data_IF_771555515141
#
_entry.id   IF_771555515141
#
_cell.length_a   1.000
_cell.length_b   1.000
_cell.length_c   1.000
_cell.angle_alpha   90.00
_cell.angle_beta   90.00
_cell.angle_gamma   90.00
#
_symmetry.space_group_name_H-M   'P 1'
#
loop_
_entity.id
_entity.type
_entity.pdbx_description
1 polymer ?
#
# COMPACT_ATOMS: atom_id res chain seq x y z
N UNK A 1 -32.44 14.72 -23.92
CA UNK A 1 -31.19 14.99 -24.13
C UNK A 1 -30.64 14.98 -22.75
N UNK A 2 -30.45 13.50 -22.52
CA UNK A 2 -29.52 13.19 -21.44
C UNK A 2 -28.33 14.02 -20.68
N UNK A 3 -28.41 15.22 -19.65
CA UNK A 3 -27.49 15.19 -18.73
C UNK A 3 -27.09 14.41 -18.32
N UNK A 4 -26.63 12.77 -18.50
CA UNK A 4 -25.27 12.17 -17.98
C UNK A 4 -24.86 13.08 -16.40
N UNK A 5 -24.99 12.92 -14.98
CA UNK A 5 -24.07 13.19 -14.18
C UNK A 5 -22.84 13.52 -14.46
N UNK A 6 -22.72 14.12 -16.06
CA UNK A 6 -21.19 14.46 -15.57
C UNK A 6 -20.40 15.11 -14.70
N UNK A 7 -19.47 14.77 -14.29
CA UNK A 7 -19.18 15.10 -13.38
C UNK A 7 -18.46 17.41 -13.97
N UNK A 8 -18.80 17.54 -12.70
CA UNK A 8 -19.00 19.33 -13.38
C UNK A 8 -17.19 19.49 -13.65
N UNK A 9 -16.91 19.23 -14.94
CA UNK A 9 -16.16 20.00 -15.55
C UNK A 9 -15.85 21.13 -15.55
N UNK A 10 -16.45 21.92 -14.67
CA UNK A 10 -16.71 23.22 -15.21
C UNK A 10 -14.83 23.91 -14.67
N UNK A 11 -14.99 24.17 -16.07
CA UNK A 11 -13.72 25.08 -16.84
C UNK A 11 -12.37 23.97 -16.29
N UNK A 12 -12.60 22.92 -17.13
CA UNK A 12 -10.95 22.28 -16.69
C UNK A 12 -9.98 22.38 -17.94
N UNK A 13 -9.08 23.49 -18.16
CA UNK A 13 -7.99 23.40 -19.17
C UNK A 13 -7.67 21.99 -19.44
N UNK A 14 -7.60 21.28 -20.82
CA UNK A 14 -7.11 19.96 -20.76
C UNK A 14 -5.53 19.71 -20.43
N UNK A 15 -5.00 19.52 -19.29
CA UNK A 15 -3.54 18.84 -18.80
C UNK A 15 -4.15 18.33 -17.07
N UNK A 16 -2.80 17.69 -17.49
CA UNK A 16 -3.09 17.60 -15.34
C UNK A 16 -3.80 16.31 -14.60
N UNK A 17 -2.97 15.15 -13.93
CA UNK A 17 -3.50 14.80 -13.12
C UNK A 17 -4.27 14.90 -12.01
N UNK A 18 -3.25 15.54 -10.81
CA UNK A 18 -3.49 15.80 -9.48
C UNK A 18 -3.11 17.39 -9.57
N UNK A 19 -2.49 17.76 -10.21
CA UNK A 19 -2.02 19.00 -9.71
C UNK A 19 -2.96 20.21 -11.00
N UNK A 20 -2.40 21.48 -10.74
CA UNK A 20 -3.00 22.41 -11.68
C UNK A 20 -1.55 22.69 -12.91
N UNK A 21 -1.48 22.64 -14.09
CA UNK A 21 -0.66 22.35 -15.18
C UNK A 21 0.28 23.42 -14.63
N UNK A 22 -0.21 24.60 -14.67
CA UNK A 22 0.56 26.05 -14.92
C UNK A 22 1.54 25.74 -13.37
N UNK A 23 1.58 24.52 -12.32
CA UNK A 23 2.43 24.78 -11.26
C UNK A 23 3.78 24.09 -11.35
N UNK A 24 4.75 24.86 -11.54
CA UNK A 24 6.29 24.25 -11.46
C UNK A 24 6.32 24.21 -9.47
N UNK A 25 6.80 22.94 -9.26
CA UNK A 25 7.46 22.49 -8.22
C UNK A 25 9.08 22.07 -8.07
N UNK A 26 9.62 22.54 -6.49
CA UNK A 26 10.67 22.00 -6.57
C UNK A 26 10.98 20.69 -5.63
N UNK A 27 11.86 19.93 -6.28
CA UNK A 27 11.50 18.18 -5.85
C UNK A 27 13.05 18.36 -4.83
N UNK A 28 13.16 18.05 -3.55
CA UNK A 28 14.58 17.55 -2.92
C UNK A 28 15.12 16.06 -3.14
N UNK A 29 16.22 16.04 -3.23
CA UNK A 29 16.65 14.45 -3.37
C UNK A 29 15.90 13.52 -2.42
N UNK A 30 15.88 14.16 -1.11
CA UNK A 30 14.21 12.99 -0.51
C UNK A 30 12.93 13.07 -0.68
N UNK A 31 12.77 13.23 -2.18
CA UNK A 31 11.29 13.48 -2.48
C UNK A 31 9.95 14.38 -1.86
N UNK A 32 10.70 15.64 -1.02
CA UNK A 32 9.92 16.86 -0.05
C UNK A 32 9.71 17.54 -1.61
N UNK A 33 8.29 18.10 -1.64
CA UNK A 33 7.82 18.69 -3.08
C UNK A 33 7.22 20.20 -2.83
N UNK A 34 7.34 20.99 -3.11
CA UNK A 34 7.46 22.41 -2.54
C UNK A 34 7.00 23.08 -3.89
N UNK A 35 6.09 24.51 -3.77
CA UNK A 35 5.63 25.19 -5.14
C UNK A 35 7.19 25.96 -5.15
N UNK A 36 7.04 25.82 -6.54
CA UNK A 36 8.30 26.73 -6.99
C UNK A 36 8.48 28.09 -6.79
N UNK A 37 9.17 28.72 -6.45
CA UNK A 37 9.23 30.31 -6.00
C UNK A 37 10.70 30.47 -5.89
N UNK A 38 11.74 31.35 -6.42
CA UNK A 38 12.90 32.51 -5.80
C UNK A 38 12.88 31.65 -4.24
N UNK A 39 12.07 31.86 -3.16
CA UNK A 39 12.60 31.80 -1.79
C UNK A 39 12.59 30.97 -1.47
N UNK A 40 11.60 30.13 -2.46
CA UNK A 40 11.87 27.84 -1.84
C UNK A 40 12.97 27.67 -1.99
N UNK A 41 13.54 28.32 -3.64
CA UNK A 41 15.20 27.44 -4.21
C UNK A 41 16.21 28.17 -3.11
N UNK A 42 15.94 29.62 -2.80
CA UNK A 42 16.80 29.66 -1.51
C UNK A 42 16.58 29.07 0.05
N UNK A 43 15.18 28.97 0.31
CA UNK A 43 15.78 27.86 1.38
C UNK A 43 16.12 26.40 1.23
N UNK A 44 15.90 26.08 -0.05
CA UNK A 44 16.80 24.82 -0.22
C UNK A 44 17.93 24.54 0.11
N UNK A 45 18.94 25.83 -0.64
CA UNK A 45 20.30 25.77 -0.80
C UNK A 45 20.85 26.03 0.73
N UNK A 46 19.97 27.28 1.06
CA UNK A 46 20.36 27.22 2.75
C UNK A 46 20.30 25.82 3.34
N UNK A 47 18.85 25.02 3.39
CA UNK A 47 18.79 23.33 4.56
C UNK A 47 19.86 23.00 3.77
N UNK A 48 20.75 22.43 3.00
CA UNK A 48 21.53 22.20 2.18
C UNK A 48 23.65 22.79 2.52
N UNK A 49 22.79 23.83 3.06
CA UNK A 49 24.35 25.04 3.39
C UNK A 49 25.16 24.82 2.29
N UNK A 50 24.44 25.44 0.98
CA UNK A 50 25.00 25.77 0.11
C UNK A 50 25.17 27.33 0.09
N UNK A 51 26.60 27.86 0.40
CA UNK A 51 26.65 29.35 0.15
C UNK A 51 27.54 29.70 -0.97
N UNK A 52 27.87 28.81 -1.99
CA UNK A 52 28.26 29.15 -3.36
C UNK A 52 27.35 28.73 -4.10
N UNK A 53 27.27 29.33 -5.14
CA UNK A 53 26.69 28.73 -6.30
C UNK A 53 27.31 28.14 -7.32
N UNK A 54 28.82 28.59 -7.33
CA UNK A 54 29.25 27.77 -8.49
C UNK A 54 29.64 26.30 -8.16
N UNK A 55 29.60 25.91 -7.10
CA UNK A 55 29.48 24.54 -6.87
C UNK A 55 28.45 24.14 -7.41
N UNK A 56 27.27 24.40 -8.42
CA UNK A 56 26.19 23.98 -8.22
C UNK A 56 26.45 23.86 -9.88
N UNK A 57 26.01 22.54 -10.62
CA UNK A 57 26.09 22.01 -12.44
C UNK A 57 24.27 21.67 -12.20
N UNK A 58 23.51 22.79 -13.61
CA UNK A 58 22.70 22.43 -14.00
C UNK A 58 22.04 20.71 -14.79
N UNK A 59 21.19 20.19 -14.86
CA UNK A 59 21.39 19.17 -15.72
C UNK A 59 19.93 19.01 -16.21
N UNK A 60 19.51 18.58 -17.32
CA UNK A 60 18.09 18.67 -17.94
C UNK A 60 18.54 17.21 -17.37
N UNK A 61 17.36 16.26 -17.00
CA UNK A 61 16.83 14.86 -16.88
C UNK A 61 15.48 14.62 -17.78
N UNK A 62 15.14 13.52 -19.01
CA UNK A 62 14.26 13.27 -19.26
C UNK A 62 13.76 11.97 -18.48
N UNK A 63 12.61 11.83 -18.24
CA UNK A 63 11.97 10.88 -17.09
C UNK A 63 10.67 10.46 -17.62
N UNK A 64 11.34 8.77 -18.19
CA UNK A 64 10.16 7.79 -18.82
C UNK A 64 9.16 7.10 -18.38
N UNK A 65 8.75 6.31 -18.44
CA UNK A 65 7.96 5.11 -17.71
C UNK A 65 8.48 4.21 -16.69
N UNK A 66 9.98 3.90 -17.19
CA UNK A 66 11.15 2.62 -16.57
C UNK A 66 11.91 3.66 -15.78
N UNK A 67 12.31 5.33 -15.80
CA UNK A 67 12.75 6.07 -15.12
C UNK A 67 11.43 6.57 -13.39
N UNK A 68 10.66 6.73 -14.09
CA UNK A 68 9.23 6.76 -12.99
C UNK A 68 8.93 5.40 -11.95
N UNK A 69 8.98 4.23 -13.12
CA UNK A 69 8.69 2.89 -11.81
C UNK A 69 10.05 3.00 -11.27
N UNK A 70 11.39 2.99 -11.30
CA UNK A 70 12.71 3.13 -11.06
C UNK A 70 12.82 4.17 -9.59
N UNK A 71 12.07 4.75 -10.04
CA UNK A 71 11.99 6.01 -9.21
C UNK A 71 10.98 5.85 -7.74
N UNK A 72 9.72 5.25 -8.24
CA UNK A 72 9.21 4.61 -7.34
C UNK A 72 9.53 3.33 -6.44
N UNK A 73 10.39 2.77 -7.03
CA UNK A 73 11.36 1.74 -6.12
C UNK A 73 12.09 1.97 -4.92
N UNK A 74 13.04 3.13 -5.88
CA UNK A 74 13.86 3.87 -5.20
C UNK A 74 13.05 5.00 -4.02
N UNK A 75 12.31 4.87 -3.80
CA UNK A 75 11.44 6.01 -3.27
C UNK A 75 10.94 4.94 -1.74
N UNK A 76 10.60 3.63 -1.67
CA UNK A 76 10.66 3.04 -1.02
C UNK A 76 11.82 2.81 -0.31
N UNK A 77 12.81 2.51 -1.18
CA UNK A 77 14.10 2.06 -0.04
C UNK A 77 14.84 3.17 0.52
N UNK A 78 14.92 4.25 0.19
CA UNK A 78 16.19 5.15 -0.16
C UNK A 78 15.49 6.80 0.54
N UNK A 79 16.56 6.99 1.63
CA UNK A 79 16.40 8.53 1.59
C UNK A 79 17.23 9.66 0.87
N UNK A 80 17.82 9.31 -0.31
CA UNK A 80 18.04 9.79 -1.53
C UNK A 80 17.99 9.26 -3.12
N UNK A 81 16.41 9.31 -3.44
CA UNK A 81 16.10 8.58 -3.98
C UNK A 81 16.04 9.20 -5.45
N UNK A 82 16.20 10.50 -6.03
CA UNK A 82 16.81 10.85 -6.97
C UNK A 82 18.40 10.92 -7.05
N UNK A 83 19.59 11.09 -6.35
CA UNK A 83 20.90 11.22 -6.42
C UNK A 83 21.25 9.48 -6.52
N UNK A 84 20.47 8.96 -5.73
CA UNK A 84 20.94 6.98 -6.25
C UNK A 84 20.12 6.59 -7.59
N UNK A 85 18.98 7.24 -8.39
CA UNK A 85 18.53 6.76 -9.34
C UNK A 85 19.29 7.37 -10.63
N UNK A 86 19.38 8.93 -10.40
CA UNK A 86 19.93 9.45 -11.60
C UNK A 86 21.08 9.65 -11.80
N UNK A 87 22.37 9.74 -10.55
CA UNK A 87 23.70 9.76 -10.72
C UNK A 87 24.01 8.51 -9.57
N UNK A 88 24.10 7.02 -9.97
CA UNK A 88 24.36 6.43 -9.21
C UNK A 88 25.98 5.91 -9.02
N UNK A 89 26.74 6.90 -10.18
CA UNK A 89 28.51 6.71 -9.96
C UNK A 89 29.10 7.63 -8.95
N UNK A 90 28.29 8.57 -8.20
CA UNK A 90 28.60 9.99 -7.51
C UNK A 90 29.08 8.61 -6.27
N UNK A 91 30.39 9.01 -5.57
CA UNK A 91 30.62 8.27 -4.01
C UNK A 91 29.97 8.17 -2.98
N UNK A 92 28.68 7.76 -3.10
CA UNK A 92 27.59 8.13 -2.20
C UNK A 92 27.77 6.37 -1.45
N UNK A 93 27.74 6.53 -0.30
CA UNK A 93 27.48 5.30 0.67
C UNK A 93 26.60 4.81 0.40
N UNK A 94 26.34 3.38 0.23
CA UNK A 94 25.16 2.70 0.01
C UNK A 94 23.81 2.93 1.04
N UNK A 95 22.96 3.35 0.90
CA UNK A 95 22.18 3.67 2.08
C UNK A 95 21.71 2.66 2.35
N UNK A 96 21.90 2.22 4.08
CA UNK A 96 21.73 1.34 4.73
C UNK A 96 20.29 0.97 4.86
N UNK A 97 19.63 -0.15 3.65
CA UNK A 97 18.25 -0.46 4.15
C UNK A 97 17.22 -0.02 5.26
N UNK A 98 16.43 0.90 4.49
CA UNK A 98 15.96 1.42 6.40
C UNK A 98 14.84 0.72 6.39
N UNK A 99 15.48 -0.34 7.60
CA UNK A 99 14.49 -1.48 7.81
C UNK A 99 13.27 -0.29 8.61
N UNK A 100 12.28 -1.26 8.71
CA UNK A 100 10.99 -0.32 9.34
C UNK A 100 11.26 -0.90 10.84
N UNK A 101 11.94 -0.23 12.00
CA UNK A 101 12.10 -0.87 13.61
C UNK A 101 10.68 -0.55 14.14
N UNK A 102 9.95 -1.46 13.73
CA UNK A 102 8.59 -0.40 15.09
C UNK A 102 8.90 -0.37 16.10
N UNK A 103 8.96 0.90 16.44
CA UNK A 103 8.44 0.72 18.09
C UNK A 103 7.54 -0.14 18.73
N UNK A 104 8.01 -0.53 19.68
CA UNK A 104 7.23 -1.68 20.48
C UNK A 104 5.95 -1.54 21.28
N UNK A 105 5.85 0.01 21.19
CA UNK A 105 5.09 0.51 22.47
C UNK A 105 3.83 0.91 21.59
N UNK A 106 2.96 -0.08 21.19
CA UNK A 106 1.59 0.20 20.36
C UNK A 106 0.93 0.06 21.75
N UNK A 107 0.59 1.12 22.46
CA UNK A 107 -0.80 0.87 23.37
C UNK A 107 -1.88 0.03 23.04
N UNK A 108 -1.66 -1.12 23.68
CA UNK A 108 -3.13 -2.16 22.95
C UNK A 108 -4.60 -2.08 24.12
N UNK A 109 -5.19 -1.65 23.00
CA UNK A 109 -6.32 -1.51 23.65
C UNK A 109 -7.15 -3.02 23.36
N UNK A 110 -7.58 -3.08 24.83
CA UNK A 110 -7.32 -4.91 25.17
C UNK A 110 -8.40 -5.62 24.61
N UNK A 111 -9.21 -5.26 23.30
CA UNK A 111 -10.04 -6.29 22.46
C UNK A 111 -10.17 -6.12 20.80
N UNK A 112 -8.86 -6.35 20.97
CA UNK A 112 -8.16 -6.67 18.96
C UNK A 112 -8.09 -7.87 19.10
N UNK A 113 -8.61 -8.40 17.87
CA UNK A 113 -8.84 -9.45 17.41
C UNK A 113 -7.42 -10.14 17.06
N UNK A 114 -6.87 -10.73 17.25
CA UNK A 114 -5.22 -11.60 17.51
C UNK A 114 -5.61 -12.63 16.60
N UNK A 115 -4.61 -13.38 15.57
CA UNK A 115 -3.96 -14.48 14.97
C UNK A 115 -2.98 -16.00 15.65
N UNK A 116 -3.65 -16.52 15.40
CA UNK A 116 -2.57 -17.75 16.15
C UNK A 116 -1.67 -18.23 14.90
N UNK A 117 -0.39 -18.08 14.52
CA UNK A 117 0.27 -18.28 13.43
C UNK A 117 1.02 -19.92 14.01
N UNK A 118 1.50 -20.60 13.63
CA UNK A 118 2.36 -21.56 13.55
C UNK A 118 3.72 -21.59 12.85
N UNK A 119 4.83 -21.32 13.06
CA UNK A 119 5.71 -20.83 12.51
C UNK A 119 7.08 -22.79 12.47
N UNK A 120 7.61 -22.45 11.33
CA UNK A 120 9.00 -23.70 11.62
C UNK A 120 9.97 -22.62 10.91
N UNK A 121 10.81 -23.01 12.10
CA UNK A 121 11.93 -22.47 12.74
C UNK A 121 12.91 -22.91 12.04
N UNK A 122 14.10 -22.71 11.25
CA UNK A 122 15.69 -23.26 10.90
C UNK A 122 16.42 -22.92 12.87
N UNK A 123 16.96 -23.70 13.02
CA UNK A 123 17.54 -23.17 14.54
C UNK A 123 18.85 -23.07 13.64
N UNK A 124 19.83 -23.60 12.67
CA UNK A 124 21.02 -23.82 12.40
C UNK A 124 21.49 -22.22 12.30
N UNK A 125 20.62 -21.52 11.72
CA UNK A 125 20.70 -19.67 10.90
C UNK A 125 19.34 -19.06 11.89
N UNK A 126 18.70 -19.48 12.61
CA UNK A 126 17.63 -18.61 13.08
C UNK A 126 16.78 -17.89 11.95
N UNK A 127 16.45 -18.77 10.89
CA UNK A 127 15.35 -17.87 10.11
C UNK A 127 13.76 -18.75 9.82
N UNK A 128 12.80 -18.24 9.59
CA UNK A 128 11.74 -18.39 9.27
C UNK A 128 11.75 -19.34 8.04
N UNK A 129 11.57 -21.00 7.89
CA UNK A 129 11.25 -21.73 6.95
C UNK A 129 9.85 -21.14 6.07
N UNK A 130 8.74 -21.12 7.07
CA UNK A 130 7.28 -21.25 6.59
C UNK A 130 6.52 -20.74 7.57
N UNK A 131 5.12 -20.53 7.83
CA UNK A 131 4.18 -20.15 8.40
C UNK A 131 3.37 -21.48 8.59
N UNK A 132 2.75 -21.64 8.74
CA UNK A 132 1.03 -22.14 8.95
C UNK A 132 -0.02 -21.61 9.20
N UNK A 133 -1.24 -21.15 8.69
CA UNK A 133 -1.96 -20.28 9.01
C UNK A 133 -3.47 -20.59 8.64
N UNK A 134 -4.20 -20.29 9.02
CA UNK A 134 -5.43 -20.04 8.75
C UNK A 134 -5.83 -19.32 8.11
N UNK A 135 -7.54 -19.48 7.44
CA UNK A 135 -8.20 -18.58 6.22
C UNK A 135 -7.68 -17.17 6.43
N UNK A 136 -8.59 -16.75 8.03
CA UNK A 136 -8.55 -15.63 8.83
C UNK A 136 -7.22 -14.62 8.09
N UNK A 137 -5.86 -15.15 8.90
CA UNK A 137 -4.76 -14.54 8.62
C UNK A 137 -4.43 -14.40 7.24
N UNK A 138 -4.99 -15.45 5.91
CA UNK A 138 -4.02 -15.57 4.89
C UNK A 138 -5.44 -14.11 4.37
N UNK A 139 -6.15 -14.17 4.87
CA UNK A 139 -7.26 -12.44 4.07
C UNK A 139 -6.87 -11.58 4.51
N UNK A 140 -5.74 -11.11 6.09
CA UNK A 140 -5.13 -10.06 6.75
C UNK A 140 -3.86 -9.83 5.64
N UNK A 141 -3.03 -11.04 4.93
CA UNK A 141 -2.06 -11.04 4.28
C UNK A 141 -2.61 -10.52 2.44
N UNK A 142 -4.08 -11.17 2.08
CA UNK A 142 -4.10 -10.95 1.16
C UNK A 142 -4.75 -8.98 1.20
N UNK A 143 -5.34 -9.21 1.69
CA UNK A 143 -5.66 -7.93 1.98
C UNK A 143 -4.74 -6.73 1.87
N UNK A 144 -3.31 -6.57 1.86
CA UNK A 144 -2.63 -5.77 1.89
C UNK A 144 -2.42 -5.48 0.01
N UNK A 145 -2.79 -6.36 -0.70
CA UNK A 145 -2.64 -5.82 -2.47
C UNK A 145 -3.86 -4.99 -2.64
N UNK A 146 -4.71 -5.37 -1.53
CA UNK A 146 -5.61 -4.08 -1.74
C UNK A 146 -5.51 -2.57 -1.53
N UNK A 147 -4.38 -2.27 -0.11
CA UNK A 147 -4.21 -0.89 0.50
C UNK A 147 -3.56 -0.09 -0.97
N UNK A 148 -4.18 0.80 -0.91
CA UNK A 148 -3.41 2.02 -1.94
C UNK A 148 -2.17 2.55 -0.89
N UNK A 149 -1.33 2.67 -1.86
CA UNK A 149 -0.19 3.22 -1.03
C UNK A 149 0.14 4.10 -0.24
N UNK A 150 -0.79 5.96 -0.64
CA UNK A 150 -0.91 6.24 0.27
C UNK A 150 -2.16 6.29 2.23
N UNK A 151 -2.83 5.30 2.26
CA UNK A 151 -2.76 4.52 3.26
C UNK A 151 -2.17 3.80 4.14
N UNK A 152 -0.82 2.95 3.03
CA UNK A 152 -0.10 2.42 3.77
C UNK A 152 1.13 3.53 4.30
N UNK A 153 1.54 4.15 3.70
CA UNK A 153 2.31 5.16 4.31
C UNK A 153 1.20 6.06 5.39
N UNK A 154 0.22 6.11 5.66
CA UNK A 154 -0.32 6.84 6.95
C UNK A 154 -0.49 5.87 8.03
N UNK A 155 -0.57 4.70 7.64
CA UNK A 155 -0.96 3.87 8.91
C UNK A 155 0.55 3.70 9.59
N UNK A 156 1.51 3.50 8.17
CA UNK A 156 2.95 3.35 9.13
C UNK A 156 3.62 4.22 9.79
N UNK A 157 3.34 5.75 9.40
CA UNK A 157 3.47 6.92 9.67
C UNK A 157 4.30 6.90 11.39
N UNK A 158 3.63 6.91 12.26
CA UNK A 158 3.73 6.80 13.67
C UNK A 158 4.73 5.58 14.07
N UNK A 159 4.39 4.39 13.25
CA UNK A 159 5.13 2.77 13.38
C UNK A 159 6.43 3.17 13.64
N UNK A 160 7.34 3.33 12.50
CA UNK A 160 8.33 3.05 10.89
C UNK A 160 8.90 4.98 11.82
N UNK A 161 10.55 4.36 11.95
CA UNK A 161 11.45 5.57 12.54
C UNK A 161 12.05 5.95 10.87
N UNK A 162 10.98 7.14 10.61
CA UNK A 162 10.87 7.34 8.69
C UNK A 162 12.25 8.17 8.46
N UNK A 163 12.65 8.00 7.55
CA UNK A 163 13.97 9.05 7.12
C UNK A 163 13.47 8.74 5.36
N UNK A 164 13.15 7.82 4.89
CA UNK A 164 12.33 7.26 3.12
C UNK A 164 11.75 8.40 2.74
N UNK A 165 11.64 8.49 1.64
CA UNK A 165 11.43 9.64 0.19
C UNK A 165 10.17 9.48 0.29
N UNK A 166 9.31 8.25 0.33
CA UNK A 166 7.53 8.37 0.30
C UNK A 166 7.04 9.33 1.23
N UNK A 167 7.77 9.42 2.53
CA UNK A 167 7.48 9.76 3.52
C UNK A 167 7.02 10.86 3.41
N UNK A 168 8.40 11.95 2.70
CA UNK A 168 8.60 13.19 2.40
C UNK A 168 7.39 13.43 1.14
N UNK A 169 7.29 12.63 0.07
CA UNK A 169 6.13 12.53 -0.93
C UNK A 169 4.67 12.97 -0.50
N UNK A 170 4.19 12.00 0.67
CA UNK A 170 2.85 11.98 1.35
C UNK A 170 2.93 13.42 2.13
N UNK A 171 3.60 13.59 2.79
CA UNK A 171 3.50 14.86 3.59
C UNK A 171 3.65 15.86 3.00
N UNK A 172 4.41 15.98 1.97
CA UNK A 172 4.30 16.94 0.92
C UNK A 172 2.94 17.38 -0.01
N UNK A 173 2.20 16.17 -0.45
CA UNK A 173 0.98 16.24 -0.76
C UNK A 173 -0.14 16.76 0.19
N UNK A 174 -0.06 16.54 1.72
CA UNK A 174 -0.37 16.59 3.29
C UNK A 174 -0.78 18.13 2.80
N UNK A 175 0.83 18.39 3.27
CA UNK A 175 1.35 19.79 3.61
C UNK A 175 1.01 21.04 2.73
N UNK A 176 0.71 20.97 1.29
CA UNK A 176 1.01 21.66 0.36
C UNK A 176 -0.81 22.32 0.36
N UNK A 177 -0.70 23.59 0.05
CA UNK A 177 -2.50 23.86 0.27
C UNK A 177 -3.21 23.54 -1.32
N UNK A 178 -4.58 23.84 -1.37
CA UNK A 178 -5.76 23.10 -2.49
C UNK A 178 -5.45 24.18 -3.54
N UNK A 179 -4.74 25.32 -3.68
CA UNK A 179 -4.84 26.36 -4.62
C UNK A 179 -3.36 25.00 -5.79
N UNK A 180 -3.16 24.32 -4.99
CA UNK A 180 -1.80 23.04 -6.14
C UNK A 180 -2.79 22.08 -6.61
N UNK A 181 -3.84 21.76 -6.09
CA UNK A 181 -4.45 20.33 -6.65
C UNK A 181 -5.83 21.01 -7.52
N UNK A 182 -6.05 20.27 -8.05
CA UNK A 182 -7.66 20.24 -9.21
C UNK A 182 -8.75 20.45 -8.08
N UNK A 183 -8.85 19.78 -7.26
CA UNK A 183 -9.98 19.71 -6.45
C UNK A 183 -9.13 18.94 -4.94
N UNK A 184 -10.63 19.70 -3.85
CA UNK A 184 -10.25 18.94 -2.49
C UNK A 184 -10.13 17.03 -2.74
N UNK A 185 -10.79 17.00 -3.72
CA UNK A 185 -11.51 15.56 -3.90
C UNK A 185 -10.17 14.74 -4.45
N UNK A 186 -9.30 15.03 -5.25
CA UNK A 186 -7.96 14.83 -6.21
C UNK A 186 -7.07 14.82 -4.59
N UNK A 187 -6.89 15.92 -4.13
CA UNK A 187 -5.94 15.80 -3.10
C UNK A 187 -6.29 14.67 -1.96
N UNK A 188 -7.84 14.53 -1.99
CA UNK A 188 -8.07 13.25 -0.57
C UNK A 188 -7.86 12.18 -1.53
N UNK A 189 -8.13 12.02 -2.50
CA UNK A 189 -8.08 10.37 -3.22
C UNK A 189 -6.13 10.18 -2.62
N UNK A 190 -5.09 10.91 -2.67
CA UNK A 190 -3.69 10.80 -2.95
C UNK A 190 -3.49 10.56 -0.68
N UNK A 191 -4.17 11.72 -0.22
CA UNK A 191 -3.70 11.53 1.27
C UNK A 191 -4.77 10.39 2.09
N UNK A 192 -5.88 10.52 1.47
CA UNK A 192 -7.12 9.68 2.42
C UNK A 192 -7.65 8.71 1.16
N UNK A 193 -6.43 7.89 0.87
CA UNK A 193 -7.49 7.09 -0.50
C UNK A 193 -8.21 5.68 0.70
N UNK A 194 -10.02 5.78 -0.06
CA UNK A 194 -10.32 4.97 0.18
C UNK A 194 -10.33 3.40 -0.54
N UNK A 195 -10.75 2.44 0.20
CA UNK A 195 -10.54 1.17 -0.61
C UNK A 195 -11.66 1.26 -1.99
N UNK A 196 -11.54 0.56 -2.96
CA UNK A 196 -12.77 0.32 -3.75
C UNK A 196 -13.56 -0.52 -3.12
N UNK A 197 -14.93 -0.72 -3.38
CA UNK A 197 -16.13 -1.41 -2.88
C UNK A 197 -15.88 -2.99 -2.72
N UNK A 198 -16.01 -3.73 -2.31
CA UNK A 198 -15.32 -5.24 -1.73
C UNK A 198 -14.13 -5.61 -1.89
N UNK A 199 -13.41 -5.05 -1.80
CA UNK A 199 -11.59 -5.61 -1.13
C UNK A 199 -11.16 -4.85 0.14
N UNK A 200 -12.41 -4.72 0.89
CA UNK A 200 -12.39 -4.96 2.81
C UNK A 200 -12.35 -6.55 3.03
N UNK A 201 -12.01 -6.54 4.14
CA UNK A 201 -12.32 -8.00 4.79
C UNK A 201 -13.07 -7.85 5.59
N UNK A 202 -14.35 -8.56 6.16
CA UNK A 202 -14.76 -8.44 7.66
C UNK A 202 -13.84 -8.92 9.46
N UNK A 203 -13.01 -9.28 8.83
CA UNK A 203 -11.59 -10.19 9.91
C UNK A 203 -10.46 -9.63 9.92
N UNK A 204 -10.56 -8.24 9.10
CA UNK A 204 -9.40 -7.27 9.29
C UNK A 204 -9.13 -6.75 10.39
N UNK A 205 -8.04 -6.85 10.61
CA UNK A 205 -7.19 -6.28 12.13
C UNK A 205 -6.74 -4.15 11.82
N UNK A 206 -6.41 -4.33 10.23
CA UNK A 206 -6.26 -3.35 9.88
C UNK A 206 -6.98 -2.67 8.78
N UNK A 207 -8.10 -1.91 9.43
CA UNK A 207 -9.60 -1.09 8.87
C UNK A 207 -9.24 -0.03 8.15
N UNK A 208 -9.04 -0.36 6.93
CA UNK A 208 -9.61 0.84 5.79
C UNK A 208 -10.84 1.13 5.25
N UNK A 209 -11.03 2.65 5.24
CA UNK A 209 -12.70 3.14 4.78
C UNK A 209 -12.96 2.21 3.29
N UNK A 210 -14.24 1.71 2.92
CA UNK A 210 -14.30 0.84 2.02
C UNK A 210 -15.39 1.69 1.56
N UNK A 211 -15.51 2.16 0.18
CA UNK A 211 -16.28 3.09 -1.14
C UNK A 211 -17.32 1.87 -0.83
N UNK A 212 -18.67 2.68 -0.57
CA UNK A 212 -20.20 2.32 -0.49
C UNK A 212 -20.47 1.80 -2.70
N UNK A 213 -20.89 0.15 -2.28
CA UNK A 213 -21.02 0.15 -3.43
C UNK A 213 -21.89 0.83 -4.15
N UNK A 214 -21.50 0.36 -5.72
CA UNK A 214 -22.38 1.16 -6.59
C UNK A 214 -23.97 0.19 -7.32
N UNK A 215 -25.12 1.80 -6.58
CA UNK A 215 -26.27 1.26 -7.13
C UNK A 215 -26.98 2.28 -7.79
N UNK A 216 -27.63 1.95 -9.17
CA UNK A 216 -27.85 2.68 -10.12
C UNK A 216 -29.72 2.48 -10.13
N UNK A 217 -30.54 3.35 -10.56
CA UNK A 217 -31.63 2.79 -10.19
C UNK A 217 -32.07 3.56 -11.91
N UNK A 218 -32.49 2.52 -12.62
CA UNK A 218 -33.36 2.83 -14.05
C UNK A 218 -34.90 3.12 -13.72
N UNK A 219 -35.18 4.56 -14.55
CA UNK A 219 -36.24 4.99 -14.21
C UNK A 219 -37.43 4.71 -15.26
N UNK A 220 -38.40 4.49 -15.10
CA UNK A 220 -39.15 3.63 -16.32
C UNK A 220 -39.16 2.87 -17.42
N UNK A 221 -37.88 1.90 -17.02
CA UNK A 221 -37.94 0.48 -17.20
C UNK A 221 -37.39 -0.73 -16.41
N UNK A 222 -37.70 -1.55 -16.57
CA UNK A 222 -36.78 -3.12 -16.50
C UNK A 222 -35.34 -3.05 -16.99
N UNK A 223 -34.48 -3.87 -16.35
CA UNK A 223 -33.18 -3.98 -16.30
C UNK A 223 -32.88 -4.52 -17.73
N UNK A 224 -34.05 -5.39 -17.94
CA UNK A 224 -33.90 -6.29 -20.01
C UNK A 224 -34.43 -5.27 -21.13
N UNK A 225 -35.32 -4.61 -20.66
CA UNK A 225 -36.12 -3.02 -21.57
C UNK A 225 -34.45 -2.29 -21.97
N UNK A 226 -33.93 -1.46 -20.44
CA UNK A 226 -32.26 -0.76 -20.67
C UNK A 226 -31.91 -1.30 -21.42
N UNK A 227 -31.71 -2.59 -21.35
CA UNK A 227 -30.07 -3.68 -22.09
C UNK A 227 -30.83 -3.28 -23.49
N UNK A 228 -31.70 -3.85 -23.84
CA UNK A 228 -32.33 -3.95 -25.25
C UNK A 228 -32.34 -1.91 -25.89
N UNK A 229 -32.04 -1.01 -25.25
CA UNK A 229 -31.89 0.32 -25.76
C UNK A 229 -33.38 0.97 -25.37
N UNK A 230 -34.20 0.24 -25.17
CA UNK A 230 -35.40 0.94 -24.84
C UNK A 230 -35.52 1.93 -23.78
N UNK A 231 -35.96 3.14 -24.11
CA UNK A 231 -35.79 4.35 -23.10
C UNK A 231 -37.28 4.96 -22.99
N UNK A 232 -38.14 4.44 -22.18
CA UNK A 232 -39.32 5.46 -21.61
C UNK A 232 -39.40 6.65 -21.58
N UNK A 233 -39.36 7.89 -22.64
CA UNK A 233 -39.61 9.01 -21.69
C UNK A 233 -40.28 9.55 -21.03
N UNK A 234 -41.79 8.39 -20.90
CA UNK A 234 -42.48 8.91 -20.05
C UNK A 234 -42.84 7.82 -18.59
N UNK A 235 -43.35 8.41 -17.42
CA UNK A 235 -43.37 7.29 -16.11
C UNK A 235 -44.11 5.91 -16.45
N UNK A 236 -44.35 5.74 -17.35
CA UNK A 236 -45.10 4.18 -17.23
C UNK A 236 -44.78 2.64 -17.39
N UNK A 237 -45.31 1.99 -16.62
CA UNK A 237 -44.64 0.42 -16.73
C UNK A 237 -43.88 0.44 -18.35
N UNK A 238 -43.23 -0.55 -18.04
CA UNK A 238 -42.72 -1.15 -19.30
C UNK A 238 -43.28 -2.01 -19.88
N UNK A 239 -43.15 -2.62 -20.97
CA UNK A 239 -43.93 -3.74 -21.36
C UNK A 239 -43.85 -5.28 -20.74
N UNK A 240 -43.32 -5.25 -19.56
CA UNK A 240 -43.19 -6.01 -18.51
C UNK A 240 -44.06 -5.73 -17.32
N UNK A 241 -44.40 -4.44 -16.93
CA UNK A 241 -45.05 -3.87 -16.13
C UNK A 241 -44.89 -3.09 -14.72
N UNK A 242 -43.13 -3.29 -14.87
CA UNK A 242 -42.25 -2.75 -14.05
C UNK A 242 -42.07 -1.25 -14.63
N UNK A 243 -42.10 -0.25 -13.52
CA UNK A 243 -41.83 1.01 -13.60
C UNK A 243 -40.44 1.73 -13.27
N UNK A 244 -39.57 0.54 -11.90
CA UNK A 244 -38.75 0.97 -11.98
C UNK A 244 -37.84 -0.35 -11.39
N UNK A 245 -36.36 -0.07 -11.95
CA UNK A 245 -35.34 -1.25 -11.89
C UNK A 245 -34.27 -0.67 -10.86
N UNK A 246 -33.77 -1.65 -10.45
CA UNK A 246 -32.21 -1.51 -9.63
C UNK A 246 -31.24 -2.04 -9.93
N UNK A 247 -30.13 -2.04 -9.99
CA UNK A 247 -29.00 -2.41 -10.88
C UNK A 247 -27.89 -1.89 -9.22
N UNK A 248 -27.70 -3.20 -8.43
CA UNK A 248 -26.49 -3.74 -7.04
C UNK A 248 -25.26 -4.03 -7.78
N UNK A 249 -24.21 -3.64 -7.67
CA UNK A 249 -22.95 -3.95 -7.41
C UNK A 249 -22.89 -5.34 -6.28
N UNK A 250 -22.55 -6.81 -7.49
CA UNK A 250 -22.36 -7.69 -6.49
C UNK A 250 -21.23 -8.10 -5.84
N UNK A 251 -21.04 -8.42 -4.53
CA UNK A 251 -19.99 -8.74 -3.90
C UNK A 251 -19.46 -9.80 -4.26
N UNK A 252 -18.05 -10.32 -4.86
CA UNK A 252 -17.73 -11.62 -5.50
C UNK A 252 -17.35 -12.41 -4.53
N UNK A 253 -17.34 -12.27 -3.26
CA UNK A 253 -17.06 -12.99 -2.20
C UNK A 253 -18.20 -14.32 -1.48
N UNK A 254 -19.42 -13.31 -1.33
CA UNK A 254 -20.97 -13.65 -1.58
C UNK A 254 -21.09 -14.89 -2.12
N UNK A 255 -21.21 -16.63 -1.89
CA UNK A 255 -21.60 -17.71 -2.49
C UNK A 255 -22.81 -17.41 -3.21
N UNK A 256 -23.76 -16.72 -2.93
CA UNK A 256 -25.30 -16.67 -3.53
C UNK A 256 -25.40 -15.28 -3.68
N UNK A 257 -24.29 -14.51 -4.36
CA UNK A 257 -24.14 -12.72 -4.69
C UNK A 257 -25.34 -12.31 -3.52
N UNK A 258 -24.93 -10.91 -3.50
CA UNK A 258 -25.40 -10.03 -2.50
C UNK A 258 -24.73 -8.88 -2.37
N UNK A 259 -25.18 -7.96 -2.14
CA UNK A 259 -24.73 -6.22 -2.01
C UNK A 259 -23.70 -6.26 -0.43
N UNK A 260 -24.04 -7.50 0.01
CA UNK A 260 -23.40 -6.71 1.90
C UNK A 260 -22.18 -6.73 1.98
N UNK A 261 -21.83 -5.87 2.73
CA UNK A 261 -20.19 -5.73 2.99
C UNK A 261 -19.34 -6.97 3.26
N UNK A 262 -17.97 -6.58 3.62
CA UNK A 262 -18.02 -8.24 4.30
C UNK A 262 -17.17 -8.80 3.20
N UNK A 263 -17.01 -10.41 4.25
CA UNK A 263 -16.76 -12.00 3.26
C UNK A 263 -15.19 -11.95 3.54
N UNK A 264 -14.92 -13.18 3.15
CA UNK A 264 -13.28 -13.49 2.75
C UNK A 264 -12.69 -13.87 1.44
N UNK A 265 -11.39 -13.50 1.14
CA UNK A 265 -11.05 -13.90 0.02
C UNK A 265 -10.94 -15.27 -0.44
N UNK A 266 -10.47 -16.06 1.22
CA UNK A 266 -10.13 -17.31 0.79
C UNK A 266 -11.19 -18.02 2.15
N UNK A 267 -11.78 -19.52 1.77
CA UNK A 267 -12.64 -20.32 2.76
C UNK A 267 -11.62 -19.80 4.10
N UNK A 268 -12.24 -19.30 5.22
CA UNK A 268 -11.88 -19.48 6.67
C UNK A 268 -11.66 -20.57 7.11
N UNK A 269 -11.97 -21.36 6.76
CA UNK A 269 -12.00 -23.29 7.40
C UNK A 269 -10.40 -24.04 6.68
N UNK A 270 -9.92 -23.30 5.89
CA UNK A 270 -8.37 -23.91 4.96
C UNK A 270 -7.36 -23.34 5.54
N UNK A 271 -6.26 -24.26 5.79
CA UNK A 271 -5.12 -23.81 6.15
C UNK A 271 -4.35 -23.58 4.96
N UNK A 272 -3.34 -22.63 5.20
CA UNK A 272 -2.07 -22.34 3.93
C UNK A 272 -0.76 -22.67 4.74
N UNK A 273 0.42 -22.75 3.50
CA UNK A 273 1.63 -22.48 4.13
C UNK A 273 2.47 -20.88 3.78
N UNK A 274 2.94 -20.43 4.20
CA UNK A 274 3.17 -19.21 3.70
C UNK A 274 5.14 -18.68 3.95
N UNK A 275 5.15 -18.83 3.12
CA UNK A 275 7.12 -19.23 2.87
C UNK A 275 7.72 -17.66 3.44
N UNK A 276 9.02 -17.62 4.13
CA UNK A 276 9.58 -16.65 4.42
C UNK A 276 9.69 -14.92 3.45
N UNK A 277 9.45 -15.40 2.23
CA UNK A 277 9.14 -14.52 1.31
C UNK A 277 7.81 -14.25 0.84
N UNK A 278 6.73 -14.66 1.87
CA UNK A 278 5.40 -14.55 1.67
C UNK A 278 5.14 -15.32 0.38
N UNK A 279 5.84 -15.92 -0.02
CA UNK A 279 5.14 -17.36 -1.52
C UNK A 279 3.83 -18.33 -0.34
N UNK A 280 2.75 -18.18 -1.02
CA UNK A 280 1.84 -18.92 -0.45
C UNK A 280 1.20 -20.40 -1.09
N UNK A 281 1.20 -21.48 -0.38
CA UNK A 281 0.35 -22.91 -1.02
C UNK A 281 -0.28 -23.31 0.07
N UNK A 282 -0.87 -24.31 -0.78
CA UNK A 282 -1.84 -25.12 0.39
C UNK A 282 -1.13 -25.89 0.85
N UNK A 283 -1.59 -26.30 2.42
CA UNK A 283 -0.32 -27.14 3.24
C UNK A 283 -0.95 -29.14 2.21
N UNK A 284 0.42 -29.23 2.15
CA UNK A 284 0.60 -30.44 1.36
C UNK A 284 1.65 -31.59 2.71
N UNK A 285 1.63 -32.43 2.80
CA UNK A 285 2.75 -32.93 3.20
C UNK A 285 4.22 -33.02 2.75
N UNK A 286 4.18 -32.82 1.28
CA UNK A 286 5.29 -32.35 0.48
C UNK A 286 5.77 -30.83 0.53
N UNK A 287 5.09 -30.11 0.49
CA UNK A 287 5.50 -29.21 0.35
C UNK A 287 6.39 -28.33 1.14
N UNK A 288 6.79 -29.09 2.46
CA UNK A 288 7.70 -28.60 3.33
C UNK A 288 8.93 -29.30 2.66
N UNK A 289 8.85 -30.07 2.04
CA UNK A 289 10.55 -30.92 1.34
C UNK A 289 10.61 -30.17 0.47
N UNK A 290 9.67 -29.48 -0.85
CA UNK A 290 10.23 -28.98 -2.01
C UNK A 290 10.79 -27.31 -2.17
N UNK A 291 9.89 -26.60 -0.87
CA UNK A 291 10.63 -25.48 -1.20
C UNK A 291 12.36 -25.03 -0.89
N UNK A 292 13.15 -26.06 -0.78
CA UNK A 292 14.90 -25.77 -0.53
C UNK A 292 15.87 -26.96 -0.90
N UNK A 293 15.07 -28.08 -1.12
CA UNK A 293 16.15 -28.91 -1.71
C UNK A 293 16.50 -29.99 -0.44
N UNK A 294 17.05 -31.40 -0.98
CA UNK A 294 17.34 -32.49 0.30
C UNK A 294 18.20 -31.90 1.37
N UNK A 295 18.64 -31.56 1.24
CA UNK A 295 19.76 -30.92 1.82
C UNK A 295 19.83 -30.58 3.97
N UNK A 296 18.79 -30.61 4.29
CA UNK A 296 18.46 -30.72 5.41
C UNK A 296 18.06 -31.33 6.32
N UNK A 297 18.39 -31.54 7.59
CA UNK A 297 18.16 -32.60 8.48
C UNK A 297 16.33 -32.35 9.22
N UNK A 298 15.65 -33.26 9.20
CA UNK A 298 14.32 -32.74 9.44
C UNK A 298 14.34 -32.31 11.08
N UNK A 299 15.80 -32.59 12.13
CA UNK A 299 15.83 -32.47 13.28
C UNK A 299 16.29 -30.64 13.75
N UNK A 300 16.68 -30.18 12.51
CA UNK A 300 16.94 -29.21 12.33
C UNK A 300 15.75 -28.11 12.65
N UNK A 301 14.99 -27.94 12.35
CA UNK A 301 13.59 -27.54 12.11
C UNK A 301 12.77 -27.13 13.27
N UNK A 302 12.52 -26.21 14.29
CA UNK A 302 11.24 -26.17 15.49
C UNK A 302 9.68 -25.45 14.78
N UNK A 303 8.52 -26.17 15.56
CA UNK A 303 8.18 -25.95 15.77
C UNK A 303 7.40 -24.31 16.79
N UNK A 304 6.99 -23.49 16.37
CA UNK A 304 6.98 -22.45 17.04
C UNK A 304 5.57 -21.99 17.28
N UNK A 305 4.67 -21.61 18.00
CA UNK A 305 3.31 -21.17 17.87
C UNK A 305 3.39 -19.56 18.16
N UNK A 306 3.16 -18.20 17.58
CA UNK A 306 2.99 -17.63 18.18
C UNK A 306 1.85 -16.20 17.77
N UNK A 307 1.72 -15.43 18.95
CA UNK A 307 0.52 -14.95 18.29
C UNK A 307 0.54 -13.10 17.57
N UNK A 308 0.14 -12.99 16.77
CA UNK A 308 -0.01 -11.91 15.98
C UNK A 308 -1.11 -10.58 16.17
N UNK A 309 -0.46 -9.40 16.99
CA UNK A 309 -1.30 -8.87 17.09
C UNK A 309 -1.02 -7.80 16.32
N UNK A 310 -2.17 -6.61 16.41
CA UNK A 310 -1.76 -5.20 15.29
C UNK A 310 -0.61 -4.85 15.24
N UNK A 311 -0.13 -4.45 15.85
CA UNK A 311 2.03 -4.17 15.87
C UNK A 311 2.72 -5.12 14.94
N UNK A 312 2.63 -6.23 14.98
CA UNK A 312 3.24 -7.10 14.06
C UNK A 312 2.57 -7.22 12.90
N UNK A 313 1.15 -7.34 12.64
CA UNK A 313 0.38 -7.25 11.48
C UNK A 313 0.97 -5.50 10.57
N UNK A 314 1.18 -4.39 11.41
CA UNK A 314 2.05 -3.59 10.69
C UNK A 314 3.37 -3.39 10.65
N UNK A 315 4.06 -4.05 10.75
CA UNK A 315 5.36 -4.73 11.00
C UNK A 315 5.77 -5.21 9.38
N UNK A 316 4.75 -6.46 9.34
CA UNK A 316 4.71 -6.94 8.04
C UNK A 316 3.92 -6.19 6.78
N UNK A 317 3.37 -5.63 7.05
CA UNK A 317 3.02 -4.74 5.85
C UNK A 317 3.94 -3.60 5.44
N UNK A 318 4.96 -3.28 6.61
CA UNK A 318 5.92 -1.82 6.67
C UNK A 318 7.53 -3.18 6.18
N UNK A 319 7.54 -4.29 6.24
CA UNK A 319 8.73 -5.21 5.84
C UNK A 319 8.64 -5.72 4.77
N UNK A 320 7.53 -6.17 4.39
CA UNK A 320 6.93 -6.56 2.86
C UNK A 320 6.90 -5.87 1.88
N UNK A 321 7.78 -4.62 1.81
CA UNK A 321 7.57 -3.41 0.94
C UNK A 321 9.34 -3.38 0.60
N UNK A 322 9.84 -4.24 1.42
CA UNK A 322 11.73 -3.69 1.22
C UNK A 322 12.53 -4.91 1.87
N UNK A 323 11.83 -6.04 2.15
CA UNK A 323 12.57 -7.56 2.30
C UNK A 323 11.94 -9.01 1.37
N UNK A 324 12.64 -9.36 1.20
CA UNK A 324 12.69 -10.87 0.86
C UNK A 324 12.78 -11.78 1.85
N UNK A 325 12.95 -11.43 3.19
CA UNK A 325 12.61 -12.86 4.13
C UNK A 325 11.46 -11.84 5.52
N UNK A 326 10.55 -11.81 4.98
CA UNK A 326 9.61 -10.85 5.79
C UNK A 326 9.15 -11.28 6.83
N UNK A 327 8.95 -12.88 6.89
CA UNK A 327 8.50 -13.18 8.04
C UNK A 327 9.68 -13.27 9.28
N UNK A 328 10.85 -13.85 8.98
CA UNK A 328 12.33 -13.74 9.73
C UNK A 328 12.34 -12.46 10.77
N UNK A 329 12.22 -11.59 9.64
CA UNK A 329 12.72 -9.95 9.97
C UNK A 329 11.38 -9.04 10.95
N UNK A 330 10.43 -9.88 10.68
CA UNK A 330 9.31 -9.89 11.73
C UNK A 330 9.64 -9.97 13.11
N UNK A 331 9.71 -11.74 12.90
CA UNK A 331 9.09 -12.66 13.77
C UNK A 331 10.41 -13.29 14.94
N UNK A 332 11.27 -12.86 14.09
CA UNK A 332 12.78 -13.61 14.82
C UNK A 332 13.34 -12.12 15.30
N UNK A 333 14.04 -12.31 16.81
CA UNK A 333 15.22 -11.46 17.12
C UNK A 333 15.64 -11.35 16.60
N UNK A 334 16.49 -9.89 15.94
CA UNK A 334 18.04 -9.83 16.16
C UNK A 334 18.44 -9.94 17.14
N UNK A 335 19.79 -11.01 17.35
CA UNK A 335 20.62 -11.04 17.93
C UNK A 335 21.45 -9.03 18.25
N UNK A 336 21.34 -8.34 19.07
CA UNK A 336 22.66 -7.10 19.15
C UNK A 336 23.67 -7.85 18.71
N UNK A 337 24.23 -7.69 17.79
CA UNK A 337 25.89 -7.60 17.32
C UNK A 337 26.29 -6.65 18.43
N UNK A 338 27.22 -7.30 19.44
CA UNK A 338 28.16 -6.69 20.85
C UNK A 338 28.86 -5.95 19.91
N UNK A 339 29.17 -4.83 19.81
CA UNK A 339 29.76 -4.02 19.24
C UNK A 339 31.24 -4.03 19.81
N UNK A 340 32.48 -4.84 18.80
CA UNK A 340 33.49 -4.87 19.77
C UNK A 340 33.59 -3.49 19.74
N UNK A 341 33.67 -2.85 21.07
CA UNK A 341 34.63 -1.52 21.45
C UNK A 341 36.24 -1.91 20.87
N UNK A 342 36.32 -1.05 19.43
CA UNK A 342 37.94 -1.53 19.59
C UNK A 342 38.62 -0.04 19.88
N UNK A 343 38.73 -1.00 21.52
CA UNK A 343 39.99 0.20 22.34
C UNK A 343 41.19 0.27 21.37
N UNK A 344 41.81 1.40 21.00
CA UNK A 344 43.14 2.08 20.36
C UNK A 344 42.92 2.79 20.55
#
# INVERSE_FOLDING_TARGET
>A
MDKALRWPKDTVEKSGVFVNDRAGFIITDNLWVMPISVMTGFSVLEKLQINDASMLEERVINVGNEEALNLLRRSLESKRALTEFFFPDACVEQSVKCFPVIKEDIDGNEAEHKFNVKMILNKKNNSVLSAEVGGDFLNQLLSFLAFPLGSVIELLRDHISSDWCISNLYSSAESLGLEWFKSKECKNMLVFPQLASYYGCEKQMIKLVEMPSAKWTCSASCIKCYADGWYCFKPTPCKHGLRKAELIEQNPKLQNGGSDSGGSFVEDSKRFMIADNLHISPISSISLIITKGIDFLISDFIEKEIIVDKAKVLSLLGVMLISNTVLTDVFVPKQKKRSRSHYM
#
